data_IF_547745830460
#
_entry.id   IF_547745830460
#
_cell.length_a   1.000
_cell.length_b   1.000
_cell.length_c   1.000
_cell.angle_alpha   90.00
_cell.angle_beta   90.00
_cell.angle_gamma   90.00
#
_symmetry.space_group_name_H-M   'P 1'
#
loop_
_entity.id
_entity.type
_entity.pdbx_description
1 polymer ?
#
# COMPACT_ATOMS: atom_id res chain seq x y z
N UNK A 1 15.73 -15.68 -0.41
CA UNK A 1 15.02 -14.31 -0.51
C UNK A 1 16.76 -13.76 -1.18
N UNK A 2 16.31 -13.28 -1.97
CA UNK A 2 18.39 -12.61 -2.41
C UNK A 2 17.87 -11.21 -1.48
N UNK A 3 18.74 -11.13 -0.80
CA UNK A 3 19.06 -9.79 0.21
C UNK A 3 18.88 -8.62 -1.06
N UNK A 4 17.60 -7.56 -0.27
CA UNK A 4 17.74 -5.97 -1.51
C UNK A 4 18.78 -5.50 -1.03
N UNK A 5 20.20 -5.67 -0.20
CA UNK A 5 20.96 -5.26 0.52
C UNK A 5 22.37 -5.65 0.32
N UNK A 6 23.29 -5.58 -1.31
CA UNK A 6 25.00 -6.49 -0.72
C UNK A 6 25.65 -5.04 -0.05
N UNK A 7 25.63 -3.87 -0.49
CA UNK A 7 26.56 -3.29 0.38
C UNK A 7 26.14 -2.44 1.40
N UNK A 8 26.63 -1.82 2.33
CA UNK A 8 26.39 -0.82 2.89
C UNK A 8 26.32 0.27 2.48
N UNK A 9 25.00 1.00 2.92
CA UNK A 9 24.44 2.30 2.25
C UNK A 9 25.50 3.25 2.66
N UNK A 10 26.55 3.21 3.98
CA UNK A 10 27.31 4.73 4.73
C UNK A 10 28.19 4.19 4.02
N UNK A 11 29.43 3.39 3.66
CA UNK A 11 30.62 3.14 3.28
C UNK A 11 31.19 2.19 2.31
N UNK A 12 29.91 1.59 1.95
CA UNK A 12 29.97 1.21 0.39
C UNK A 12 30.73 -0.89 0.83
N UNK A 13 31.06 -1.08 2.35
CA UNK A 13 31.88 -2.86 2.40
C UNK A 13 30.45 -3.79 2.28
N UNK A 14 30.37 -4.63 1.67
CA UNK A 14 29.83 -5.13 1.54
C UNK A 14 29.52 -5.82 3.11
N UNK A 15 28.03 -6.40 3.10
CA UNK A 15 27.09 -6.57 4.32
C UNK A 15 27.05 -8.03 4.55
N UNK A 16 27.32 -8.14 5.63
CA UNK A 16 27.77 -9.91 6.41
C UNK A 16 26.17 -10.04 7.02
N UNK A 17 25.47 -11.10 7.31
CA UNK A 17 24.83 -12.37 8.06
C UNK A 17 25.48 -12.35 9.25
N UNK A 18 25.59 -11.30 10.52
CA UNK A 18 25.70 -11.40 11.58
C UNK A 18 24.78 -11.49 12.49
N UNK A 19 24.91 -12.59 13.52
CA UNK A 19 24.26 -12.83 14.59
C UNK A 19 24.70 -12.02 15.78
N UNK A 20 23.72 -11.69 16.42
CA UNK A 20 24.14 -11.13 17.97
C UNK A 20 22.96 -10.77 18.68
N UNK A 21 23.35 -10.75 20.02
CA UNK A 21 22.21 -10.60 21.49
C UNK A 21 21.70 -9.52 21.16
N UNK A 22 20.13 -9.31 20.65
CA UNK A 22 19.01 -7.66 21.19
C UNK A 22 18.45 -8.65 22.04
N UNK A 23 16.92 -7.29 22.12
CA UNK A 23 16.36 -7.31 23.40
C UNK A 23 15.25 -8.70 22.72
N UNK A 24 15.34 -9.47 23.40
CA UNK A 24 14.60 -10.92 22.90
C UNK A 24 15.53 -11.75 22.21
N UNK A 25 16.51 -12.17 22.33
CA UNK A 25 17.49 -13.16 22.27
C UNK A 25 18.29 -12.40 20.86
N UNK A 26 19.01 -14.09 20.63
CA UNK A 26 19.92 -13.50 19.33
C UNK A 26 19.26 -13.46 18.18
N UNK A 27 19.76 -12.60 17.48
CA UNK A 27 19.17 -12.15 15.70
C UNK A 27 19.85 -11.52 14.82
N UNK A 28 19.61 -12.58 13.82
CA UNK A 28 20.93 -12.54 12.37
C UNK A 28 20.10 -11.82 11.71
N UNK A 29 21.51 -10.34 11.40
CA UNK A 29 20.86 -9.15 10.71
C UNK A 29 21.72 -8.93 9.66
N UNK A 30 21.63 -8.59 8.41
CA UNK A 30 22.71 -7.83 7.80
C UNK A 30 23.27 -6.91 8.31
N UNK A 31 24.56 -6.74 8.86
CA UNK A 31 24.98 -5.81 9.65
C UNK A 31 26.59 -5.37 8.65
N UNK A 32 27.00 -4.43 8.88
CA UNK A 32 28.09 -3.64 8.16
C UNK A 32 29.38 -3.99 9.32
N UNK A 33 30.69 -4.81 8.87
CA UNK A 33 31.82 -5.16 9.80
C UNK A 33 32.53 -4.15 9.38
N UNK A 34 32.44 -3.16 8.54
CA UNK A 34 33.51 -1.81 9.01
C UNK A 34 32.66 -0.96 10.17
N UNK A 35 31.58 -0.54 9.57
CA UNK A 35 31.09 0.37 10.33
C UNK A 35 29.82 0.30 11.25
N UNK A 36 29.22 -0.93 11.17
CA UNK A 36 28.34 -1.13 12.57
C UNK A 36 26.84 -1.02 11.75
N UNK A 37 26.90 -0.61 10.54
CA UNK A 37 25.36 -0.42 10.11
C UNK A 37 24.70 -1.58 10.25
N UNK A 38 23.49 -1.53 10.14
CA UNK A 38 22.63 -2.72 10.52
C UNK A 38 21.47 -2.24 9.62
N UNK A 39 21.32 -3.31 8.72
CA UNK A 39 19.89 -3.32 8.23
C UNK A 39 18.55 -4.25 9.07
N UNK A 40 17.76 -3.24 9.07
CA UNK A 40 16.52 -3.73 9.93
C UNK A 40 15.41 -4.80 9.51
N UNK A 41 15.60 -4.11 8.24
CA UNK A 41 14.37 -4.66 7.31
C UNK A 41 12.87 -4.43 7.73
N UNK A 42 12.57 -3.51 8.27
CA UNK A 42 11.54 -2.89 8.70
C UNK A 42 10.50 -2.96 7.24
N UNK A 43 9.37 -3.49 7.90
CA UNK A 43 8.45 -3.10 6.70
C UNK A 43 8.23 -1.44 6.00
N UNK A 44 8.16 -1.50 4.66
CA UNK A 44 7.87 -0.36 4.22
C UNK A 44 6.70 0.38 4.39
N UNK A 45 5.93 1.66 4.62
CA UNK A 45 4.99 2.26 4.75
C UNK A 45 4.47 2.39 3.63
N UNK A 46 3.09 2.15 3.57
CA UNK A 46 2.23 2.52 2.20
C UNK A 46 0.96 3.07 1.96
N UNK A 47 0.47 4.00 2.04
CA UNK A 47 -1.11 4.72 1.97
C UNK A 47 -1.95 4.06 0.84
N UNK A 48 -2.81 3.90 1.39
CA UNK A 48 -4.02 3.61 0.87
C UNK A 48 -5.27 3.98 0.65
N UNK A 49 -5.94 4.91 -0.39
CA UNK A 49 -7.36 5.37 -0.42
C UNK A 49 -8.36 4.64 -1.04
N UNK A 50 -9.48 4.21 -0.06
CA UNK A 50 -10.96 4.00 -0.76
C UNK A 50 -11.38 5.50 -0.74
N UNK A 51 -11.04 5.90 -2.69
CA UNK A 51 -11.97 7.02 -2.84
C UNK A 51 -13.26 7.08 -2.92
N UNK A 52 -14.18 7.98 -2.23
CA UNK A 52 -15.92 8.08 -1.83
C UNK A 52 -15.91 9.53 -3.35
N UNK A 53 -16.16 8.86 -4.73
CA UNK A 53 -16.62 9.74 -5.55
C UNK A 53 -17.79 10.30 -5.93
N UNK A 54 -18.53 10.98 -6.11
CA UNK A 54 -20.15 11.23 -6.13
C UNK A 54 -20.67 10.22 -5.83
N UNK A 55 -20.52 9.35 -4.59
CA UNK A 55 -21.38 8.36 -3.63
C UNK A 55 -20.88 7.20 -3.91
N UNK A 56 -19.87 7.31 -5.13
CA UNK A 56 -19.10 5.55 -5.73
C UNK A 56 -17.91 5.63 -5.11
N UNK A 57 -17.54 3.92 -5.19
CA UNK A 57 -15.57 4.38 -4.98
C UNK A 57 -15.18 4.01 -6.30
N UNK A 58 -14.30 4.87 -6.17
CA UNK A 58 -13.32 4.71 -7.39
C UNK A 58 -12.04 3.92 -7.46
N UNK A 59 -11.93 2.91 -8.19
CA UNK A 59 -11.06 1.73 -8.43
C UNK A 59 -10.58 2.20 -9.73
N UNK A 60 -8.50 2.20 -10.02
CA UNK A 60 -8.10 2.30 -10.94
C UNK A 60 -6.95 0.92 -11.21
N UNK A 61 -6.69 1.55 -12.64
CA UNK A 61 -6.18 0.51 -13.36
C UNK A 61 -4.65 0.76 -13.61
N UNK A 62 -3.63 0.14 -12.63
CA UNK A 62 -2.40 0.38 -12.76
C UNK A 62 -1.18 -0.10 -14.59
N UNK A 63 -0.68 0.75 -14.98
CA UNK A 63 -0.36 0.67 -16.42
C UNK A 63 0.56 -0.97 -16.62
N UNK A 64 1.00 -0.99 -15.29
CA UNK A 64 2.27 -2.18 -15.22
C UNK A 64 1.18 -3.37 -15.03
N UNK A 65 0.12 -3.28 -14.39
CA UNK A 65 -0.63 -4.31 -14.19
C UNK A 65 -1.21 -5.45 -15.22
N UNK A 66 -1.10 -6.82 -15.34
CA UNK A 66 -1.29 -7.24 -16.47
C UNK A 66 -2.89 -7.32 -16.47
N UNK A 67 -3.91 -7.10 -17.83
CA UNK A 67 -4.97 -7.39 -17.79
C UNK A 67 -5.85 -6.29 -17.29
N UNK A 68 -7.12 -6.39 -16.91
CA UNK A 68 -7.92 -5.53 -16.56
C UNK A 68 -8.20 -5.83 -14.91
N UNK A 69 -7.43 -4.85 -14.08
CA UNK A 69 -7.29 -5.29 -12.71
C UNK A 69 -7.55 -4.07 -12.04
N UNK A 70 -8.97 -3.49 -11.11
CA UNK A 70 -8.79 -2.22 -11.07
C UNK A 70 -8.47 -2.47 -9.68
N UNK A 71 -8.02 -1.17 -8.89
CA UNK A 71 -8.03 -1.76 -7.06
C UNK A 71 -7.79 0.08 -6.42
N UNK A 72 -7.61 -0.41 -5.48
CA UNK A 72 -7.54 0.84 -4.56
C UNK A 72 -6.18 1.85 -5.08
N UNK A 73 -6.12 3.25 -5.12
CA UNK A 73 -5.40 4.33 -5.33
C UNK A 73 -4.10 3.78 -3.81
N UNK A 74 -2.72 3.86 -4.16
CA UNK A 74 -1.66 3.40 -3.19
C UNK A 74 -0.90 4.09 -3.70
N UNK A 75 0.40 4.62 -2.80
CA UNK A 75 1.24 5.17 -2.69
C UNK A 75 2.48 5.33 -1.53
N UNK A 76 3.74 5.13 -1.67
CA UNK A 76 4.45 5.04 -0.69
C UNK A 76 4.58 6.21 0.33
N UNK A 77 4.61 6.26 1.63
CA UNK A 77 4.63 7.11 2.59
C UNK A 77 6.26 7.95 2.52
N UNK A 78 6.28 9.22 2.15
CA UNK A 78 7.25 9.87 2.15
C UNK A 78 8.00 10.87 3.05
N UNK A 79 9.64 10.93 3.41
CA UNK A 79 10.03 11.15 4.79
C UNK A 79 9.53 12.54 4.80
N UNK A 80 9.18 12.91 6.02
CA UNK A 80 8.45 14.36 6.43
C UNK A 80 7.30 14.67 6.29
N UNK A 81 6.35 13.53 5.86
CA UNK A 81 5.09 13.79 5.45
C UNK A 81 4.20 13.33 6.87
N UNK A 82 3.12 13.30 7.07
CA UNK A 82 2.07 12.96 7.76
C UNK A 82 1.34 11.86 6.89
N UNK A 83 0.63 10.45 7.61
CA UNK A 83 -0.42 9.43 6.67
C UNK A 83 -1.07 10.15 5.96
N UNK A 84 -2.08 11.09 6.56
CA UNK A 84 -2.88 12.48 6.08
C UNK A 84 -2.51 12.78 5.16
N UNK A 85 -1.45 13.69 5.04
CA UNK A 85 -0.60 14.24 3.92
C UNK A 85 -0.39 13.25 3.00
N UNK A 86 0.30 12.44 3.21
CA UNK A 86 0.66 11.81 2.13
C UNK A 86 -0.70 10.90 0.97
N UNK A 87 -1.40 10.53 1.87
CA UNK A 87 -2.57 9.91 1.02
C UNK A 87 -3.56 10.98 0.37
N UNK A 88 -3.29 11.86 0.75
CA UNK A 88 -4.01 13.33 0.10
C UNK A 88 -3.19 13.67 -1.26
N UNK A 89 -2.34 13.56 -0.95
CA UNK A 89 -0.76 13.79 -2.19
C UNK A 89 -1.06 12.67 -3.38
N UNK A 90 -1.05 11.44 -2.89
CA UNK A 90 -0.84 10.56 -3.79
C UNK A 90 -2.65 10.49 -4.59
N UNK A 91 -3.70 10.97 -3.81
CA UNK A 91 -5.42 11.03 -4.52
C UNK A 91 -5.00 11.70 -5.66
N UNK A 92 -4.23 13.12 -5.24
CA UNK A 92 -4.24 14.15 -6.30
C UNK A 92 -3.29 13.83 -7.33
N UNK A 93 -2.19 13.40 -6.78
CA UNK A 93 -1.03 13.10 -7.93
C UNK A 93 -1.86 11.98 -9.09
N UNK A 94 -1.91 10.44 -8.65
CA UNK A 94 -2.84 9.84 -9.52
C UNK A 94 -3.97 10.01 -10.20
N UNK A 95 -5.28 11.17 -9.64
CA UNK A 95 -6.22 11.53 -9.85
C UNK A 95 -6.60 12.83 -10.50
N UNK A 96 -5.96 13.61 -9.77
CA UNK A 96 -6.35 14.97 -9.66
C UNK A 96 -7.34 15.54 -9.09
N UNK A 97 -7.92 14.50 -8.04
CA UNK A 97 -8.76 14.86 -7.02
C UNK A 97 -8.86 15.71 -6.02
N UNK A 98 -9.29 16.48 -5.31
CA UNK A 98 -8.95 17.09 -4.17
C UNK A 98 -10.27 16.08 -3.05
N UNK A 99 -9.08 16.31 -1.88
CA UNK A 99 -9.55 15.58 -0.75
C UNK A 99 -10.70 16.74 0.30
N UNK A 100 -12.00 16.48 0.51
CA UNK A 100 -12.50 16.78 1.59
C UNK A 100 -12.31 16.27 2.87
N UNK A 101 -12.78 15.36 3.19
CA UNK A 101 -12.34 14.58 4.58
C UNK A 101 -11.94 13.19 4.34
N UNK A 102 -11.11 12.87 4.99
CA UNK A 102 -10.08 11.94 5.71
C UNK A 102 -10.57 10.94 6.92
N UNK A 103 -10.63 9.40 7.05
CA UNK A 103 -11.05 9.06 8.04
C UNK A 103 -9.79 7.67 7.83
N UNK A 104 -9.45 7.54 8.96
CA UNK A 104 -8.74 6.41 9.16
C UNK A 104 -9.49 4.93 8.78
N UNK A 105 -9.43 3.90 8.25
CA UNK A 105 -9.53 2.52 8.33
C UNK A 105 -9.59 1.35 9.18
N UNK A 106 -8.09 1.74 9.03
CA UNK A 106 -6.74 0.68 9.80
C UNK A 106 -5.77 0.13 9.21
N UNK A 107 -4.85 -0.22 9.69
CA UNK A 107 -3.60 -1.08 9.15
C UNK A 107 -3.46 -2.56 9.45
N UNK A 108 -2.84 -2.44 8.26
CA UNK A 108 -3.20 -4.45 7.41
C UNK A 108 -1.47 -4.55 6.75
N UNK A 109 -1.33 -5.61 7.62
CA UNK A 109 -0.14 -6.24 6.97
C UNK A 109 -0.18 -6.70 5.51
N UNK A 110 0.95 -6.53 4.64
CA UNK A 110 1.27 -7.19 3.40
C UNK A 110 2.80 -7.61 3.16
N UNK A 111 2.45 -9.04 4.27
CA UNK A 111 3.82 -9.54 4.56
C UNK A 111 4.60 -10.31 3.10
N UNK A 112 4.27 -10.46 2.02
CA UNK A 112 4.73 -10.79 0.36
C UNK A 112 5.48 -9.44 -0.05
N UNK A 113 5.24 -8.48 0.13
CA UNK A 113 5.89 -7.49 -0.05
C UNK A 113 7.10 -6.73 0.40
N UNK A 114 6.67 -7.30 2.25
CA UNK A 114 7.26 -6.32 2.98
C UNK A 114 6.93 -5.11 3.44
N UNK A 115 5.72 -4.90 3.30
CA UNK A 115 4.68 -3.63 3.74
C UNK A 115 3.76 -3.65 4.87
N UNK A 116 3.59 -2.34 5.56
CA UNK A 116 2.48 -2.06 5.99
C UNK A 116 1.43 -1.18 5.21
N UNK A 117 0.34 -1.53 5.32
CA UNK A 117 -0.70 -0.67 4.87
C UNK A 117 -1.61 0.41 5.36
N UNK A 118 -1.63 1.40 5.55
CA UNK A 118 -2.04 2.39 6.61
C UNK A 118 -3.19 3.30 5.60
N UNK A 119 -4.47 2.51 5.48
CA UNK A 119 -5.97 2.77 4.81
C UNK A 119 -6.50 3.51 5.26
N UNK A 120 -6.92 4.59 4.18
CA UNK A 120 -7.65 5.87 4.82
C UNK A 120 -9.05 5.52 3.44
N UNK A 121 -10.09 6.07 4.04
CA UNK A 121 -11.34 6.12 3.24
C UNK A 121 -11.85 7.92 3.33
N UNK A 122 -11.30 8.58 1.75
CA UNK A 122 -11.23 9.80 1.30
C UNK A 122 -12.51 9.78 0.49
N UNK A 123 -13.33 11.16 1.29
CA UNK A 123 -13.92 11.90 0.39
C UNK A 123 -14.04 13.28 -0.51
N UNK A 124 -13.73 12.99 -1.94
CA UNK A 124 -13.11 13.79 -2.73
C UNK A 124 -13.85 14.23 -3.77
N UNK A 125 -13.30 15.14 -4.15
CA UNK A 125 -14.00 15.91 -5.44
C UNK A 125 -13.48 16.42 -6.54
N UNK A 126 -13.45 17.14 -7.70
CA UNK A 126 -13.09 17.66 -9.03
C UNK A 126 -13.36 16.92 -10.10
N UNK A 127 -12.38 16.97 -11.11
CA UNK A 127 -12.29 16.28 -12.25
C UNK A 127 -11.25 15.34 -12.14
N UNK A 128 -11.88 13.95 -12.67
CA UNK A 128 -10.88 13.27 -12.50
C UNK A 128 -9.57 13.45 -13.63
N UNK A 129 -8.27 13.33 -13.41
CA UNK A 129 -7.18 13.19 -14.67
C UNK A 129 -6.40 12.47 -14.29
N UNK A 130 -5.77 10.96 -15.06
CA UNK A 130 -5.30 10.42 -14.20
C UNK A 130 -4.01 10.70 -14.04
N UNK A 131 -2.79 10.10 -14.04
CA UNK A 131 -1.56 10.24 -13.83
C UNK A 131 -1.10 9.19 -15.03
N UNK A 132 0.03 9.57 -15.51
CA UNK A 132 0.76 8.38 -16.68
C UNK A 132 0.61 7.20 -15.75
N UNK A 133 0.91 6.50 -14.97
CA UNK A 133 1.07 5.67 -14.03
C UNK A 133 -0.26 4.59 -14.58
N UNK A 134 -1.74 5.82 -14.46
CA UNK A 134 -2.84 5.16 -14.65
C UNK A 134 -3.58 4.75 -15.77
N UNK A 135 -4.20 3.87 -16.51
CA UNK A 135 -4.89 3.80 -17.82
C UNK A 135 -6.21 3.89 -17.81
N UNK A 136 -6.80 3.37 -16.75
CA UNK A 136 -8.13 3.93 -16.39
C UNK A 136 -8.86 3.34 -15.04
N UNK A 137 -10.24 4.35 -14.90
CA UNK A 137 -10.65 3.71 -13.91
C UNK A 137 -12.29 3.90 -13.52
N UNK A 138 -12.85 3.40 -12.84
CA UNK A 138 -14.16 2.52 -12.67
C UNK A 138 -14.92 3.12 -11.96
N UNK A 139 -15.64 4.08 -11.62
CA UNK A 139 -16.91 3.90 -10.76
C UNK A 139 -18.09 2.92 -10.08
N UNK A 140 -17.96 2.54 -8.92
CA UNK A 140 -18.42 1.54 -8.69
C UNK A 140 -19.72 1.89 -7.38
N UNK A 141 -21.08 1.42 -7.54
CA UNK A 141 -21.98 1.01 -6.10
C UNK A 141 -21.24 0.48 -5.29
N UNK A 142 -21.00 0.99 -4.14
CA UNK A 142 -20.93 -0.10 -2.60
C UNK A 142 -21.53 -1.12 -2.56
N UNK A 143 -22.78 -1.57 -3.27
CA UNK A 143 -23.48 -2.95 -2.85
C UNK A 143 -22.50 -3.55 -3.85
N UNK A 144 -21.72 -3.41 -5.24
CA UNK A 144 -21.68 -4.21 -6.46
C UNK A 144 -19.75 -4.23 -6.61
N UNK A 145 -19.12 -3.45 -5.31
CA UNK A 145 -17.94 -3.32 -5.97
C UNK A 145 -17.55 -4.53 -4.74
N UNK A 146 -16.34 -5.32 -5.66
CA UNK A 146 -15.70 -6.86 -5.09
C UNK A 146 -14.42 -6.33 -4.44
N UNK A 147 -14.29 -6.74 -3.49
CA UNK A 147 -12.96 -7.01 -2.79
C UNK A 147 -11.64 -7.97 -3.05
N UNK A 148 -11.05 -7.82 -2.94
CA UNK A 148 -9.71 -8.92 -3.06
C UNK A 148 -9.12 -9.62 -2.18
N UNK A 149 -8.64 -10.81 -1.69
CA UNK A 149 -8.49 -11.56 -0.60
C UNK A 149 -6.79 -11.17 -0.38
N UNK A 150 -6.66 -9.70 -0.14
CA UNK A 150 -4.95 -9.70 0.23
C UNK A 150 -4.67 -8.13 0.12
N UNK A 151 -3.75 -7.73 0.98
CA UNK A 151 -3.36 -6.14 0.89
C UNK A 151 -4.68 -5.24 1.69
N UNK A 152 -4.66 -4.08 0.10
CA UNK A 152 -5.99 -3.11 0.23
C UNK A 152 -7.12 -3.40 -0.28
N UNK A 153 -7.26 -4.63 -0.38
CA UNK A 153 -8.72 -5.51 -0.61
C UNK A 153 -9.36 -5.70 0.55
N UNK A 154 -8.71 -5.92 1.70
CA UNK A 154 -9.34 -6.19 3.37
C UNK A 154 -9.80 -4.76 3.58
N UNK A 155 -8.78 -3.26 3.09
CA UNK A 155 -9.32 -2.25 3.71
C UNK A 155 -10.82 -1.82 2.78
N UNK A 156 -10.96 -2.10 1.66
CA UNK A 156 -11.99 -1.79 1.11
C UNK A 156 -13.16 -2.52 1.77
N UNK A 157 -12.79 -3.92 2.10
CA UNK A 157 -13.40 -4.92 2.82
C UNK A 157 -14.50 -4.71 4.08
N UNK A 158 -13.44 -4.24 4.54
CA UNK A 158 -13.68 -3.37 6.45
C UNK A 158 -14.58 -1.92 6.05
N UNK A 159 -14.19 -0.86 4.88
CA UNK A 159 -14.93 0.08 4.90
C UNK A 159 -16.39 -0.43 4.37
N UNK A 160 -16.63 -1.12 3.56
CA UNK A 160 -17.45 -1.68 3.19
C UNK A 160 -18.78 -2.15 4.63
N UNK A 161 -18.30 -2.98 5.63
CA UNK A 161 -18.90 -3.23 6.65
C UNK A 161 -19.18 -2.10 7.35
N UNK A 162 -18.06 -1.31 7.45
CA UNK A 162 -19.01 0.18 8.39
C UNK A 162 -20.22 0.62 7.91
N UNK A 163 -20.23 0.40 6.43
CA UNK A 163 -21.57 1.29 5.42
C UNK A 163 -22.63 0.40 5.81
N UNK A 164 -22.73 -1.10 6.46
CA UNK A 164 -23.47 -1.73 6.43
C UNK A 164 -23.53 -2.96 4.71
N UNK A 165 -22.68 -2.87 4.14
CA UNK A 165 -22.59 -3.64 2.87
C UNK A 165 -21.75 -4.90 3.90
N UNK A 166 -22.23 -5.65 3.22
CA UNK A 166 -21.72 -7.33 3.19
C UNK A 166 -20.94 -7.81 1.94
N UNK A 167 -19.27 -7.35 2.40
CA UNK A 167 -18.57 -7.66 1.22
C UNK A 167 -18.25 -8.77 0.28
N UNK A 168 -18.16 -9.18 -1.08
CA UNK A 168 -17.93 -9.92 -1.72
C UNK A 168 -16.56 -9.75 -2.29
N UNK A 169 -15.67 -11.18 -2.44
CA UNK A 169 -14.54 -11.26 -2.87
C UNK A 169 -14.40 -11.61 -3.95
N UNK A 170 -13.23 -11.41 -4.63
CA UNK A 170 -12.83 -12.14 -6.45
C UNK A 170 -12.08 -13.28 -5.93
N UNK A 171 -12.41 -14.49 -6.30
CA UNK A 171 -11.59 -15.62 -6.33
C UNK A 171 -10.17 -15.47 -7.34
N UNK A 172 -9.20 -15.32 -6.39
CA UNK A 172 -8.21 -15.68 -7.61
C UNK A 172 -7.97 -16.67 -8.22
N UNK A 173 -7.51 -16.97 -9.47
CA UNK A 173 -7.05 -18.41 -10.13
C UNK A 173 -5.91 -18.88 -9.09
N UNK A 174 -6.37 -20.08 -8.72
CA UNK A 174 -5.02 -20.63 -7.85
C UNK A 174 -3.74 -21.09 -8.77
N UNK A 175 -3.16 -20.35 -8.71
CA UNK A 175 -2.02 -20.44 -9.99
C UNK A 175 -1.28 -21.88 -10.02
N UNK A 176 -1.40 -23.07 -11.06
CA UNK A 176 -0.92 -24.15 -11.17
C UNK A 176 0.46 -24.16 -10.62
N UNK A 177 1.11 -24.88 -9.53
CA UNK A 177 2.11 -24.86 -8.88
C UNK A 177 3.18 -25.41 -9.38
#
# INVERSE_FOLDING_TARGET
MNPAFKFCPSCATPLALITQSEDGGDKARLRCPACGFTHWNNPTPVLAAVIEYQGKVLLAQNAAWPGKMFALITGFMEAGETPEGGVSREIKEETNLSTDALKLIGVYDFQRMNQIIIAYHAVCHGEVRLSPELVDYRLFEPESVKCWPAGTGYALAEWLKSRGHTPQFVEFPKRDS
#
